data_IF_184669423634
#
_entry.id   IF_184669423634
#
_cell.length_a   1.000
_cell.length_b   1.000
_cell.length_c   1.000
_cell.angle_alpha   90.00
_cell.angle_beta   90.00
_cell.angle_gamma   90.00
#
_symmetry.space_group_name_H-M   'P 1'
#
loop_
_entity.id
_entity.type
_entity.pdbx_description
1 polymer ?
#
# COMPACT_ATOMS: atom_id res chain seq x y z
N UNK A 1 -6.68 -27.40 -26.63
CA UNK A 1 -5.27 -27.33 -26.31
C UNK A 1 -5.60 -25.82 -25.11
N UNK A 2 -5.31 -26.50 -23.64
CA UNK A 2 -5.57 -25.67 -22.47
C UNK A 2 -4.57 -24.61 -22.38
N UNK A 3 -4.99 -23.56 -22.36
CA UNK A 3 -4.25 -21.69 -22.67
C UNK A 3 -4.32 -21.81 -21.27
N UNK A 4 -3.15 -21.70 -20.31
CA UNK A 4 -3.41 -21.32 -18.41
C UNK A 4 -2.73 -19.71 -19.01
N UNK A 5 -3.53 -19.18 -18.44
CA UNK A 5 -3.46 -17.83 -18.04
C UNK A 5 -3.17 -17.44 -16.74
N UNK A 6 -1.54 -16.98 -16.61
CA UNK A 6 -1.34 -16.39 -15.13
C UNK A 6 -1.44 -14.99 -15.00
N UNK A 7 -2.86 -14.63 -14.09
CA UNK A 7 -2.92 -13.48 -13.61
C UNK A 7 -1.78 -12.60 -12.62
N UNK A 8 -0.91 -11.86 -13.23
CA UNK A 8 0.18 -11.18 -12.02
C UNK A 8 -1.06 -9.88 -11.09
N UNK A 9 -1.42 -10.74 -10.17
CA UNK A 9 -1.66 -9.57 -9.03
C UNK A 9 -0.41 -8.77 -8.57
N UNK A 10 0.02 -7.65 -9.00
CA UNK A 10 1.15 -6.77 -8.10
C UNK A 10 0.55 -5.97 -7.10
N UNK A 11 0.57 -6.64 -5.46
CA UNK A 11 -0.13 -6.14 -4.61
C UNK A 11 0.91 -5.35 -3.94
N UNK A 12 0.88 -3.63 -3.83
CA UNK A 12 1.79 -3.30 -3.12
C UNK A 12 1.48 -2.98 -1.94
N UNK A 13 2.17 -3.81 -0.49
CA UNK A 13 1.80 -3.39 0.45
C UNK A 13 2.72 -2.23 1.22
N UNK A 14 2.33 -0.91 1.39
CA UNK A 14 2.88 0.26 1.54
C UNK A 14 2.54 -0.01 3.14
N UNK A 15 3.48 -0.63 3.67
CA UNK A 15 3.14 -0.39 5.60
C UNK A 15 3.96 1.05 5.71
N UNK A 16 3.34 1.47 6.30
CA UNK A 16 3.74 2.77 6.89
C UNK A 16 4.44 2.45 8.19
N UNK A 17 5.51 1.55 8.30
CA UNK A 17 6.09 1.68 9.34
C UNK A 17 7.28 3.67 9.76
N UNK A 18 6.83 3.81 10.17
CA UNK A 18 7.24 4.99 10.67
C UNK A 18 8.56 4.49 11.21
N UNK A 19 9.86 4.93 10.77
CA UNK A 19 11.18 4.79 10.76
C UNK A 19 11.86 5.00 9.31
N UNK A 20 12.33 5.70 9.31
CA UNK A 20 13.16 6.71 8.14
C UNK A 20 12.98 5.49 6.89
N UNK A 21 12.10 6.34 5.82
CA UNK A 21 12.08 5.91 4.17
C UNK A 21 13.15 7.07 3.41
N UNK A 22 14.03 6.77 2.91
CA UNK A 22 15.06 7.22 2.06
C UNK A 22 13.89 6.90 0.59
N UNK A 23 13.67 8.58 0.17
CA UNK A 23 12.84 8.17 -1.49
C UNK A 23 14.44 8.82 -2.16
N UNK A 24 14.05 7.68 -3.24
CA UNK A 24 15.20 7.98 -4.31
C UNK A 24 14.15 8.33 -5.61
N UNK A 25 14.56 9.32 -6.22
CA UNK A 25 13.74 9.71 -7.38
C UNK A 25 14.69 8.77 -8.69
N UNK A 26 14.05 8.54 -9.65
CA UNK A 26 14.04 8.00 -10.90
C UNK A 26 15.66 7.54 -11.43
N UNK A 27 16.40 8.99 -11.10
CA UNK A 27 17.89 9.10 -12.12
C UNK A 27 18.98 9.24 -11.29
N UNK A 28 18.89 8.34 -10.15
CA UNK A 28 20.41 8.26 -9.26
C UNK A 28 21.40 7.14 -9.06
N UNK A 29 21.51 6.85 -10.72
CA UNK A 29 22.71 5.80 -10.89
C UNK A 29 24.13 6.56 -11.38
N UNK A 30 24.25 7.40 -10.74
CA UNK A 30 25.11 8.33 -10.90
C UNK A 30 25.72 9.47 -10.55
N UNK A 31 25.98 8.78 -8.97
CA UNK A 31 26.28 10.31 -8.26
C UNK A 31 27.08 9.22 -6.58
N UNK A 32 27.97 8.12 -6.61
CA UNK A 32 28.57 7.17 -5.65
C UNK A 32 30.00 7.06 -5.92
N UNK A 33 30.40 8.20 -6.65
CA UNK A 33 31.98 7.88 -6.75
C UNK A 33 33.27 8.76 -5.95
N UNK A 34 32.76 10.13 -5.29
CA UNK A 34 33.69 10.51 -5.22
C UNK A 34 33.11 11.27 -3.44
N UNK A 35 32.87 10.74 -2.76
CA UNK A 35 32.77 11.57 -1.12
C UNK A 35 32.78 10.49 -0.18
N UNK A 36 33.68 9.39 -0.77
CA UNK A 36 34.84 8.36 0.46
C UNK A 36 35.84 8.65 0.51
N UNK A 37 36.84 9.36 -0.40
CA UNK A 37 37.97 10.38 -0.42
C UNK A 37 39.15 11.16 0.27
N UNK A 38 37.76 12.25 0.90
CA UNK A 38 38.05 13.14 2.07
C UNK A 38 38.37 12.83 3.41
N UNK A 39 38.10 11.20 4.11
CA UNK A 39 38.65 11.16 5.17
C UNK A 39 39.42 10.89 5.60
N UNK A 40 40.56 9.78 4.32
CA UNK A 40 41.84 9.77 4.81
C UNK A 40 42.79 11.06 4.79
N UNK A 41 43.11 12.39 4.41
CA UNK A 41 43.74 12.92 4.24
C UNK A 41 44.41 13.65 5.09
N UNK A 42 43.50 13.30 6.54
CA UNK A 42 44.26 14.32 7.84
C UNK A 42 44.65 13.54 8.76
N UNK A 43 45.96 13.24 8.60
CA UNK A 43 46.28 11.77 9.45
C UNK A 43 47.44 11.73 9.12
N UNK A 44 48.56 12.80 8.46
CA UNK A 44 49.65 12.73 9.00
C UNK A 44 50.39 14.42 8.83
N UNK A 45 50.89 14.93 10.00
CA UNK A 45 51.96 15.67 10.96
C UNK A 45 52.15 15.91 12.25
N UNK A 46 52.61 14.79 12.73
CA UNK A 46 52.93 15.34 13.82
C UNK A 46 53.81 14.31 14.70
N UNK A 47 55.00 13.74 14.23
CA UNK A 47 56.36 13.12 15.16
C UNK A 47 56.50 14.06 16.00
N UNK A 48 55.45 13.27 17.49
CA UNK A 48 55.60 13.06 18.90
C UNK A 48 54.66 12.60 20.01
N UNK A 49 53.24 12.49 19.98
CA UNK A 49 52.84 11.63 20.43
C UNK A 49 52.51 10.54 20.52
N UNK A 50 52.75 9.53 19.95
CA UNK A 50 52.53 7.92 19.80
C UNK A 50 52.57 6.91 21.01
N UNK A 51 52.73 7.50 22.25
CA UNK A 51 53.25 6.74 23.64
C UNK A 51 51.75 7.15 24.39
N UNK A 52 51.02 8.27 24.12
CA UNK A 52 49.48 8.49 24.72
C UNK A 52 48.46 8.02 24.13
N UNK A 53 48.77 8.00 22.62
CA UNK A 53 47.38 7.93 21.98
C UNK A 53 47.05 6.35 21.76
N UNK A 54 48.20 5.33 21.60
CA UNK A 54 48.07 4.04 22.38
C UNK A 54 47.73 3.47 23.28
N UNK A 55 47.29 4.13 24.63
CA UNK A 55 46.98 3.95 25.72
C UNK A 55 45.43 4.54 25.42
N UNK A 56 45.00 5.38 24.78
CA UNK A 56 43.50 5.79 25.04
C UNK A 56 42.90 4.89 23.74
N UNK A 57 43.64 4.63 22.60
CA UNK A 57 42.71 3.48 21.60
C UNK A 57 42.71 2.17 22.27
N UNK A 58 43.34 1.39 23.11
CA UNK A 58 43.24 -0.01 23.58
C UNK A 58 42.37 0.30 24.65
N UNK A 59 42.03 1.35 25.71
CA UNK A 59 41.31 1.79 26.75
C UNK A 59 39.66 1.69 25.92
N UNK A 60 39.40 2.58 24.94
CA UNK A 60 38.21 2.39 23.75
C UNK A 60 38.12 0.81 23.08
N UNK A 61 38.63 0.33 23.17
CA UNK A 61 39.04 -1.31 22.46
C UNK A 61 38.24 -2.34 23.75
N UNK A 62 38.78 -2.35 24.95
CA UNK A 62 38.35 -2.51 26.56
C UNK A 62 37.11 -2.33 26.58
N UNK A 63 36.68 -0.93 26.38
CA UNK A 63 35.16 -0.74 26.45
C UNK A 63 33.99 -0.69 25.68
N UNK A 64 34.53 -0.98 24.80
CA UNK A 64 33.47 -1.50 23.41
C UNK A 64 33.73 -3.29 23.72
N UNK A 65 35.03 -4.10 23.76
CA UNK A 65 34.68 -5.47 23.57
C UNK A 65 33.53 -5.12 25.41
N UNK A 66 33.42 -4.87 26.33
CA UNK A 66 32.61 -4.82 27.11
C UNK A 66 31.70 -4.80 26.96
N UNK A 67 30.72 -3.67 26.42
CA UNK A 67 29.62 -3.85 25.97
C UNK A 67 29.45 -4.42 25.00
N UNK A 68 29.83 -5.17 24.33
CA UNK A 68 30.26 -6.25 23.13
C UNK A 68 29.76 -7.74 24.13
N UNK A 69 30.28 -7.87 24.90
CA UNK A 69 30.07 -9.18 25.74
C UNK A 69 29.14 -9.25 26.95
N UNK A 70 28.38 -7.99 27.10
CA UNK A 70 27.08 -8.10 27.27
C UNK A 70 25.64 -7.85 26.60
N UNK A 71 26.03 -7.91 25.56
CA UNK A 71 25.34 -7.95 24.62
C UNK A 71 24.72 -9.75 23.81
N UNK A 72 25.38 -10.62 24.62
CA UNK A 72 25.47 -11.94 23.95
C UNK A 72 24.56 -12.68 25.05
N UNK A 73 24.34 -12.33 26.31
CA UNK A 73 23.88 -13.02 26.91
C UNK A 73 22.14 -12.40 27.50
N UNK A 74 21.03 -12.42 26.40
CA UNK A 74 19.76 -12.35 26.34
C UNK A 74 19.32 -12.81 25.22
N UNK A 75 18.76 -14.40 25.05
CA UNK A 75 17.83 -15.15 24.90
C UNK A 75 18.35 -15.35 22.86
N UNK A 76 18.81 -16.92 23.55
CA UNK A 76 18.17 -17.93 22.10
C UNK A 76 16.80 -18.31 22.80
N UNK A 77 16.10 -17.71 22.40
CA UNK A 77 14.58 -18.35 22.19
C UNK A 77 14.22 -17.84 20.16
N UNK A 78 14.51 -18.89 19.59
CA UNK A 78 14.07 -18.54 18.47
C UNK A 78 12.27 -18.52 18.17
N UNK A 79 11.62 -17.95 18.40
CA UNK A 79 10.37 -17.47 18.29
C UNK A 79 10.37 -17.12 16.82
N UNK A 80 9.91 -18.07 15.60
CA UNK A 80 9.89 -17.21 14.43
C UNK A 80 8.81 -16.59 14.49
N UNK A 81 9.39 -15.12 14.47
CA UNK A 81 8.82 -13.62 14.88
C UNK A 81 8.30 -13.78 12.97
N UNK A 82 7.14 -14.69 12.70
CA UNK A 82 6.67 -14.43 11.65
C UNK A 82 5.24 -13.64 11.70
N UNK A 83 5.29 -13.20 10.59
CA UNK A 83 4.70 -11.38 10.68
C UNK A 83 2.89 -11.86 10.79
N UNK A 84 1.76 -11.84 11.32
CA UNK A 84 0.53 -12.34 11.34
C UNK A 84 0.05 -12.21 10.12
N UNK A 85 -0.87 -13.62 9.70
CA UNK A 85 -1.15 -13.51 7.97
C UNK A 85 -2.81 -12.96 8.34
N UNK A 86 -2.43 -11.76 7.33
CA UNK A 86 -3.67 -11.55 6.85
C UNK A 86 -4.57 -12.39 6.04
N UNK A 87 -5.87 -12.41 5.70
CA UNK A 87 -6.56 -12.69 5.48
C UNK A 87 -7.60 -11.84 4.87
N UNK A 88 -8.28 -11.26 3.75
CA UNK A 88 -8.79 -10.70 2.89
C UNK A 88 -9.88 -11.12 2.42
N UNK A 89 -11.15 -11.33 2.75
CA UNK A 89 -12.22 -11.64 2.13
C UNK A 89 -12.86 -10.25 1.11
N UNK A 90 -13.23 -10.49 -0.04
CA UNK A 90 -14.06 -9.30 -0.72
C UNK A 90 -15.62 -9.52 -0.69
N UNK A 91 -16.28 -8.72 -0.10
CA UNK A 91 -17.80 -8.97 0.31
C UNK A 91 -18.61 -8.20 -0.90
N UNK A 92 -19.33 -9.26 -1.12
CA UNK A 92 -20.79 -8.87 -2.08
C UNK A 92 -21.85 -8.58 -1.75
N UNK A 93 -23.19 -7.85 -2.01
CA UNK A 93 -24.15 -8.31 -1.85
C UNK A 93 -24.81 -9.44 -2.77
N UNK A 94 -26.12 -9.88 -1.97
CA UNK A 94 -27.28 -10.25 -2.91
C UNK A 94 -27.11 -9.88 -4.51
N UNK A 95 -26.80 -11.30 -5.07
CA UNK A 95 -27.02 -11.21 -6.60
C UNK A 95 -28.03 -12.07 -7.14
N UNK A 96 -28.97 -11.78 -7.84
CA UNK A 96 -29.93 -12.78 -8.10
C UNK A 96 -30.36 -14.06 -6.81
N UNK A 97 -29.90 -15.10 -7.22
CA UNK A 97 -29.73 -15.90 -6.24
C UNK A 97 -29.43 -16.32 -5.49
N UNK A 98 -27.92 -15.76 -5.59
CA UNK A 98 -26.23 -16.11 -5.10
C UNK A 98 -26.88 -15.26 -3.55
N UNK A 99 -26.44 -15.57 -2.67
CA UNK A 99 -26.63 -14.72 -1.05
C UNK A 99 -25.26 -14.24 -1.19
N UNK A 100 -25.60 -13.05 -0.60
CA UNK A 100 -24.61 -12.01 -0.39
C UNK A 100 -23.34 -12.40 0.55
N UNK A 101 -22.74 -11.78 1.07
CA UNK A 101 -21.17 -12.24 1.67
C UNK A 101 -21.45 -12.34 2.78
N UNK A 102 -22.79 -11.76 3.98
CA UNK A 102 -22.87 -11.88 5.45
C UNK A 102 -23.06 -12.75 5.79
N UNK A 103 -23.65 -13.33 5.98
CA UNK A 103 -24.03 -14.87 6.56
C UNK A 103 -22.81 -16.17 6.46
N UNK A 104 -21.63 -15.90 5.71
CA UNK A 104 -20.36 -16.62 5.11
C UNK A 104 -19.24 -15.26 6.46
N UNK A 105 -19.35 -14.61 6.55
CA UNK A 105 -18.99 -13.28 7.59
C UNK A 105 -19.35 -13.92 8.46
N UNK A 106 -20.47 -13.88 9.29
CA UNK A 106 -21.08 -14.00 10.27
C UNK A 106 -20.65 -15.53 10.84
N UNK A 107 -20.60 -16.59 9.98
CA UNK A 107 -20.12 -17.71 10.42
C UNK A 107 -18.51 -18.09 10.57
N UNK A 108 -17.82 -17.04 10.07
CA UNK A 108 -16.48 -17.63 9.24
C UNK A 108 -15.31 -16.59 10.03
N UNK A 109 -15.91 -15.60 10.63
CA UNK A 109 -15.14 -13.85 10.50
C UNK A 109 -13.89 -14.64 11.20
N UNK A 110 -13.50 -15.19 12.25
CA UNK A 110 -12.14 -16.00 13.37
C UNK A 110 -11.29 -16.29 12.47
N UNK A 111 -11.77 -16.70 10.91
CA UNK A 111 -10.54 -17.09 9.66
C UNK A 111 -9.96 -15.51 8.57
N UNK A 112 -10.84 -14.77 8.90
CA UNK A 112 -10.65 -13.69 8.55
C UNK A 112 -9.74 -11.98 9.21
N UNK A 113 -9.12 -11.58 8.51
CA UNK A 113 -9.05 -10.30 9.40
C UNK A 113 -9.54 -9.35 8.77
N UNK A 114 -9.77 -8.92 7.10
CA UNK A 114 -10.34 -7.93 6.96
C UNK A 114 -11.70 -8.48 5.78
N UNK A 115 -12.43 -7.72 5.30
CA UNK A 115 -13.61 -7.54 4.51
C UNK A 115 -13.27 -6.48 3.76
N UNK A 116 -13.81 -6.74 2.60
CA UNK A 116 -13.42 -5.47 1.04
C UNK A 116 -14.54 -5.13 0.35
N UNK A 117 -15.61 -4.61 0.95
CA UNK A 117 -16.82 -4.65 0.34
C UNK A 117 -17.03 -3.73 -0.92
N UNK A 118 -17.29 -4.49 -1.91
CA UNK A 118 -17.47 -4.12 -3.18
C UNK A 118 -18.67 -3.38 -3.81
N UNK A 119 -18.77 -2.22 -3.07
CA UNK A 119 -19.87 -0.79 -3.12
C UNK A 119 -19.91 -0.06 -3.99
N UNK A 120 -18.28 0.28 -4.73
CA UNK A 120 -18.25 1.79 -5.18
C UNK A 120 -17.80 1.81 -6.69
N UNK A 121 -17.95 2.08 -7.42
CA UNK A 121 -17.99 2.43 -8.73
C UNK A 121 -17.25 3.93 -8.87
N UNK A 122 -16.48 3.87 -10.15
CA UNK A 122 -16.29 5.59 -10.66
C UNK A 122 -17.86 5.77 -11.41
N UNK A 123 -17.94 7.20 -11.26
CA UNK A 123 -18.83 7.69 -11.69
C UNK A 123 -18.36 8.38 -13.18
N UNK A 124 -19.36 7.92 -14.46
CA UNK A 124 -18.94 7.78 -15.51
C UNK A 124 -19.19 9.63 -16.32
N UNK A 125 -20.53 10.00 -15.23
CA UNK A 125 -20.64 11.29 -15.61
C UNK A 125 -19.82 12.42 -15.03
N UNK A 126 -19.80 12.16 -13.67
CA UNK A 126 -19.05 13.29 -12.91
C UNK A 126 -17.90 12.76 -12.40
N UNK A 127 -16.78 12.85 -13.38
CA UNK A 127 -14.99 12.32 -13.10
C UNK A 127 -14.24 12.45 -11.64
N UNK A 128 -14.00 11.74 -11.05
CA UNK A 128 -13.82 11.60 -9.36
C UNK A 128 -14.90 11.34 -8.15
N UNK A 129 -16.15 11.27 -8.73
CA UNK A 129 -17.19 10.89 -7.89
C UNK A 129 -17.31 9.54 -8.04
N UNK A 130 -18.04 8.56 -7.18
CA UNK A 130 -18.46 7.64 -6.74
C UNK A 130 -19.82 7.34 -6.86
N UNK A 131 -20.55 6.22 -7.32
CA UNK A 131 -21.31 5.46 -7.96
C UNK A 131 -21.91 4.27 -6.47
N UNK A 132 -22.51 5.08 -5.35
CA UNK A 132 -22.84 3.44 -4.58
C UNK A 132 -23.69 2.50 -4.80
N UNK A 133 -23.65 1.44 -4.83
CA UNK A 133 -24.41 -0.07 -4.39
C UNK A 133 -25.06 -0.20 -3.54
N UNK A 134 -24.92 0.42 -2.05
CA UNK A 134 -25.88 0.69 -1.53
C UNK A 134 -26.36 1.81 -0.54
N UNK A 135 -26.91 1.65 0.32
CA UNK A 135 -27.37 3.30 1.64
C UNK A 135 -26.60 3.09 2.44
N UNK A 136 -26.50 4.17 3.04
CA UNK A 136 -25.57 4.50 4.03
C UNK A 136 -26.13 3.99 5.34
N UNK A 137 -27.17 3.40 5.54
CA UNK A 137 -27.44 2.47 6.99
C UNK A 137 -27.16 1.35 6.78
N UNK A 138 -27.25 0.62 5.69
CA UNK A 138 -26.85 -0.98 5.49
C UNK A 138 -24.84 -0.36 5.60
N UNK A 139 -24.55 0.27 4.76
CA UNK A 139 -23.08 0.69 4.99
C UNK A 139 -22.29 0.97 6.18
N UNK A 140 -23.22 1.08 7.25
CA UNK A 140 -22.99 1.11 9.01
C UNK A 140 -22.98 0.27 9.26
N UNK A 141 -24.26 -0.86 9.13
CA UNK A 141 -24.66 -2.24 9.72
C UNK A 141 -23.61 -2.99 9.52
N UNK A 142 -22.80 -3.29 8.50
CA UNK A 142 -22.13 -4.08 7.91
C UNK A 142 -20.84 -3.42 8.24
N UNK A 143 -20.27 -2.48 8.55
CA UNK A 143 -19.06 -1.89 9.10
C UNK A 143 -18.97 -1.89 10.27
N UNK A 144 -20.19 -1.75 10.87
CA UNK A 144 -19.96 -1.96 12.48
C UNK A 144 -20.28 -3.45 12.80
N UNK A 145 -20.95 -3.77 12.62
CA UNK A 145 -20.46 -5.73 12.29
C UNK A 145 -19.64 -6.16 12.28
N UNK A 146 -18.44 -5.99 11.49
CA UNK A 146 -17.52 -6.10 10.87
C UNK A 146 -16.25 -5.68 12.43
N UNK A 147 -16.40 -4.71 12.66
CA UNK A 147 -15.32 -4.23 13.44
C UNK A 147 -16.04 -4.66 15.00
N UNK A 148 -17.09 -4.90 15.43
CA UNK A 148 -17.64 -6.04 16.46
C UNK A 148 -17.07 -7.44 16.82
N UNK A 149 -16.50 -8.08 15.57
CA UNK A 149 -15.93 -9.19 15.37
C UNK A 149 -14.35 -9.21 15.02
N UNK A 150 -14.05 -7.72 15.28
CA UNK A 150 -12.86 -7.70 15.15
C UNK A 150 -12.24 -7.77 13.60
N UNK A 151 -13.13 -7.54 12.82
CA UNK A 151 -12.42 -7.42 11.41
C UNK A 151 -12.45 -6.02 10.92
N UNK A 152 -11.48 -5.77 10.01
CA UNK A 152 -11.06 -4.66 9.09
C UNK A 152 -11.90 -4.48 8.07
N UNK A 153 -12.29 -3.39 7.38
CA UNK A 153 -13.48 -2.60 6.90
C UNK A 153 -12.43 -2.27 5.75
N UNK A 154 -11.95 -3.11 4.18
CA UNK A 154 -11.41 -2.34 3.07
C UNK A 154 -12.42 -1.38 2.08
N UNK A 155 -12.60 -0.44 2.06
CA UNK A 155 -13.73 0.27 1.13
C UNK A 155 -12.72 0.06 -0.56
N UNK A 156 -13.52 -0.71 -1.28
CA UNK A 156 -13.21 -1.23 -2.58
C UNK A 156 -14.04 -0.11 -3.17
N UNK A 157 -13.05 0.53 -4.28
CA UNK A 157 -13.26 1.59 -5.66
C UNK A 157 -12.99 0.99 -6.98
N UNK A 158 -14.02 0.69 -7.99
CA UNK A 158 -13.45 -0.01 -9.12
C UNK A 158 -14.24 0.58 -10.09
N UNK A 159 -13.55 0.42 -11.46
CA UNK A 159 -13.88 0.95 -12.94
C UNK A 159 -14.69 -0.39 -13.45
N UNK A 160 -15.23 -1.38 -13.16
CA UNK A 160 -15.76 -2.52 -13.33
C UNK A 160 -17.34 -2.15 -13.65
N UNK A 161 -18.16 -3.09 -14.12
CA UNK A 161 -19.68 -3.24 -14.72
C UNK A 161 -20.28 -2.19 -15.32
N UNK A 162 -19.40 -1.87 -16.29
CA UNK A 162 -19.59 -0.60 -17.50
C UNK A 162 -20.61 -1.84 -18.49
N UNK A 163 -20.85 -1.18 -19.63
CA UNK A 163 -21.58 -1.70 -20.99
C UNK A 163 -20.41 -2.45 -21.38
N UNK A 164 -19.34 -2.05 -21.81
CA UNK A 164 -17.78 -2.42 -22.23
C UNK A 164 -16.51 -2.14 -21.23
N UNK A 165 -15.98 -3.35 -21.52
CA UNK A 165 -14.63 -3.05 -20.55
C UNK A 165 -13.56 -1.64 -21.08
N UNK A 166 -13.69 -1.17 -22.66
CA UNK A 166 -13.44 0.43 -23.13
C UNK A 166 -14.10 0.84 -22.49
N UNK A 167 -15.53 1.44 -22.08
CA UNK A 167 -15.97 1.83 -21.23
C UNK A 167 -15.46 2.23 -19.83
N UNK A 168 -14.81 1.38 -19.17
CA UNK A 168 -14.53 1.28 -17.69
C UNK A 168 -13.25 1.85 -17.96
N UNK A 169 -12.56 1.47 -19.25
CA UNK A 169 -11.06 1.93 -18.65
C UNK A 169 -11.02 3.85 -19.36
N UNK A 170 -12.30 4.21 -20.09
CA UNK A 170 -12.19 5.09 -20.34
C UNK A 170 -12.70 6.26 -19.00
N UNK A 171 -13.87 5.69 -18.47
CA UNK A 171 -13.86 6.39 -17.13
C UNK A 171 -12.68 6.66 -16.12
N UNK A 172 -11.78 5.46 -16.10
CA UNK A 172 -11.16 5.70 -15.05
C UNK A 172 -9.83 6.39 -15.62
N UNK A 173 -9.59 6.83 -16.91
CA UNK A 173 -8.81 7.34 -17.58
C UNK A 173 -8.76 8.99 -17.30
N UNK A 174 -10.54 9.43 -17.25
CA UNK A 174 -10.86 10.31 -16.79
C UNK A 174 -10.77 11.17 -15.72
N UNK A 175 -10.82 10.01 -14.48
CA UNK A 175 -10.36 10.41 -13.49
C UNK A 175 -9.31 10.82 -13.28
N UNK A 176 -7.98 10.30 -14.07
CA UNK A 176 -6.44 9.97 -14.04
C UNK A 176 -6.10 11.43 -15.01
N UNK A 177 -6.64 12.02 -15.90
CA UNK A 177 -6.52 12.61 -16.87
C UNK A 177 -5.79 14.13 -16.39
N UNK A 178 -6.82 15.00 -15.33
CA UNK A 178 -5.69 15.73 -14.85
C UNK A 178 -6.37 15.98 -13.42
N UNK A 179 -5.16 16.90 -12.86
CA UNK A 179 -5.32 17.04 -11.50
C UNK A 179 -6.37 17.37 -10.75
N UNK A 180 -7.42 18.20 -11.10
CA UNK A 180 -8.59 18.59 -10.70
C UNK A 180 -9.66 17.42 -10.45
N UNK A 181 -9.57 15.99 -11.38
CA UNK A 181 -10.11 14.98 -11.17
C UNK A 181 -9.78 14.35 -10.45
N UNK A 182 -8.35 14.04 -10.12
CA UNK A 182 -7.51 13.26 -9.03
C UNK A 182 -7.73 14.29 -7.49
N UNK A 183 -7.78 15.31 -7.42
CA UNK A 183 -8.31 15.65 -6.31
C UNK A 183 -9.89 15.29 -5.69
N UNK A 184 -10.63 15.15 -6.61
CA UNK A 184 -12.38 15.23 -6.74
C UNK A 184 -12.27 13.91 -6.10
N UNK A 185 -11.92 12.85 -6.61
CA UNK A 185 -11.45 11.62 -6.23
C UNK A 185 -10.80 10.95 -4.97
N UNK A 186 -9.74 12.13 -4.66
CA UNK A 186 -9.23 11.50 -3.36
C UNK A 186 -10.07 12.49 -2.48
N UNK A 187 -10.26 13.83 -2.94
CA UNK A 187 -11.10 13.58 -1.73
C UNK A 187 -12.71 13.39 -1.29
N UNK A 188 -13.60 12.54 -1.91
CA UNK A 188 -14.36 11.96 -1.82
C UNK A 188 -14.09 10.82 -1.15
N UNK A 189 -12.95 9.85 -1.84
CA UNK A 189 -12.51 9.02 -0.84
C UNK A 189 -12.46 8.99 0.43
N UNK A 190 -11.73 10.35 1.04
CA UNK A 190 -11.56 11.01 2.20
C UNK A 190 -12.66 10.85 3.21
N UNK A 191 -13.37 11.30 2.59
CA UNK A 191 -14.64 11.77 2.87
C UNK A 191 -15.65 10.41 3.54
N UNK A 192 -15.97 9.34 2.93
CA UNK A 192 -16.20 8.43 2.73
C UNK A 192 -15.61 7.73 3.52
N UNK A 193 -14.05 7.09 3.60
CA UNK A 193 -13.78 6.71 5.03
C UNK A 193 -13.90 7.18 5.81
N UNK A 194 -13.86 9.16 6.55
CA UNK A 194 -13.94 9.29 7.68
C UNK A 194 -15.48 9.48 8.14
N UNK A 195 -16.48 9.37 7.37
CA UNK A 195 -17.78 9.60 7.48
C UNK A 195 -18.22 7.91 7.83
N UNK A 196 -17.60 6.73 7.39
CA UNK A 196 -18.15 5.58 7.47
C UNK A 196 -16.60 4.74 8.79
N UNK A 197 -15.83 5.12 8.62
CA UNK A 197 -14.95 4.67 9.47
C UNK A 197 -13.58 3.23 8.78
N UNK A 198 -13.80 3.66 7.60
CA UNK A 198 -13.02 2.09 6.69
C UNK A 198 -11.42 2.37 7.33
N UNK A 199 -11.26 1.22 7.86
CA UNK A 199 -9.64 1.16 8.01
C UNK A 199 -8.70 1.42 7.27
N UNK A 200 -9.18 1.07 5.81
CA UNK A 200 -8.23 1.05 4.28
C UNK A 200 -9.03 1.30 3.45
N UNK A 201 -8.10 1.04 2.10
CA UNK A 201 -9.20 1.71 1.02
C UNK A 201 -8.40 0.33 -0.16
N UNK A 202 -9.06 0.18 -0.96
CA UNK A 202 -8.79 -0.75 -2.17
C UNK A 202 -9.01 -0.05 -3.41
N UNK A 203 -7.90 0.09 -4.06
CA UNK A 203 -8.28 1.23 -5.48
C UNK A 203 -8.04 -0.48 -6.32
N UNK A 204 -9.21 -0.82 -7.08
CA UNK A 204 -9.22 -1.66 -8.15
C UNK A 204 -9.42 -1.55 -9.48
N UNK A 205 -8.92 -0.77 -9.68
CA UNK A 205 -9.25 0.12 -10.88
C UNK A 205 -7.87 -0.76 -11.99
N UNK A 206 -8.96 -1.64 -13.26
CA UNK A 206 -8.37 -2.54 -14.03
C UNK A 206 -8.47 -2.10 -15.63
N UNK A 207 -7.60 -2.74 -16.26
CA UNK A 207 -7.64 -2.64 -17.48
C UNK A 207 -7.33 -0.99 -18.08
N UNK A 208 -6.45 -0.42 -17.31
CA UNK A 208 -5.86 1.35 -17.53
C UNK A 208 -5.10 1.04 -18.55
N UNK A 209 -5.44 2.30 -19.63
CA UNK A 209 -4.29 2.47 -20.50
C UNK A 209 -3.00 2.74 -20.31
N UNK A 210 -2.30 2.15 -20.78
CA UNK A 210 -1.03 2.38 -20.40
C UNK A 210 -0.49 3.86 -20.63
N UNK A 211 -0.48 5.00 -21.42
CA UNK A 211 -0.33 6.22 -20.99
C UNK A 211 -0.82 6.91 -19.71
N UNK A 212 -1.88 6.32 -18.87
CA UNK A 212 -2.42 6.62 -17.98
C UNK A 212 -1.59 6.52 -16.82
N UNK A 213 -0.10 5.11 -16.84
CA UNK A 213 0.11 4.82 -15.25
C UNK A 213 1.14 5.59 -15.05
N UNK A 214 1.04 7.17 -15.54
CA UNK A 214 1.92 7.68 -14.27
C UNK A 214 0.67 8.48 -13.72
N UNK A 215 -0.05 8.96 -14.04
CA UNK A 215 -1.02 9.64 -13.73
C UNK A 215 -1.55 8.96 -12.61
N UNK A 216 -2.21 7.86 -12.86
CA UNK A 216 -2.14 6.39 -12.10
C UNK A 216 -1.23 6.47 -10.76
N UNK A 217 0.03 6.65 -10.93
CA UNK A 217 1.16 6.32 -9.83
C UNK A 217 1.12 7.86 -9.31
N UNK A 218 0.57 9.10 -9.72
CA UNK A 218 0.07 10.17 -9.06
C UNK A 218 -0.57 10.20 -8.05
N UNK A 219 -2.04 9.35 -8.51
CA UNK A 219 -3.15 9.16 -7.21
C UNK A 219 -2.11 8.87 -5.87
N UNK A 220 -1.46 7.73 -6.15
CA UNK A 220 -0.83 7.00 -5.64
C UNK A 220 -0.23 7.26 -4.32
N UNK A 221 0.89 8.42 -5.02
CA UNK A 221 1.84 9.31 -4.20
C UNK A 221 0.98 10.66 -3.70
N UNK A 222 -0.37 11.22 -4.26
CA UNK A 222 -1.10 12.12 -3.21
C UNK A 222 -1.86 11.65 -2.42
N UNK A 223 -2.25 10.67 -2.34
CA UNK A 223 -3.34 9.73 -1.31
C UNK A 223 -2.13 9.36 -0.17
N UNK A 224 -1.67 8.91 -0.20
CA UNK A 224 -0.40 8.66 0.72
C UNK A 224 -0.29 10.14 1.86
N UNK A 225 0.71 10.77 1.27
CA UNK A 225 0.75 11.69 2.69
C UNK A 225 -0.89 12.44 2.95
N UNK A 226 -1.88 12.14 2.45
CA UNK A 226 -3.16 12.42 2.40
C UNK A 226 -3.54 11.64 3.90
N UNK A 227 -2.76 10.23 3.87
CA UNK A 227 -3.75 9.03 4.54
C UNK A 227 -2.85 8.95 5.81
N UNK A 228 -1.59 9.47 5.86
CA UNK A 228 -0.63 9.29 6.64
C UNK A 228 -1.08 9.96 8.21
N UNK A 229 -1.93 11.10 8.17
CA UNK A 229 -2.31 11.79 9.29
C UNK A 229 -3.64 11.11 9.56
N UNK A 230 -3.48 10.14 10.07
CA UNK A 230 -4.52 9.15 11.45
C UNK A 230 -5.88 8.59 10.69
N UNK A 231 -5.32 8.26 9.01
CA UNK A 231 -6.84 8.51 9.02
C UNK A 231 -7.27 6.54 8.11
N UNK A 232 -5.73 6.30 7.60
CA UNK A 232 -6.34 4.45 6.75
C UNK A 232 -4.65 3.86 7.13
N UNK A 233 -5.21 2.57 7.66
CA UNK A 233 -4.19 1.86 8.31
C UNK A 233 -3.08 1.25 6.97
N UNK A 234 -4.37 0.50 5.83
CA UNK A 234 -3.12 0.14 4.90
C UNK A 234 -4.07 0.66 3.31
N UNK A 235 -3.34 0.61 2.52
CA UNK A 235 -3.75 0.77 0.99
C UNK A 235 -3.51 -0.16 -0.19
N UNK A 236 -4.32 -1.29 -0.38
CA UNK A 236 -4.35 -1.91 -1.20
C UNK A 236 -4.43 -1.53 -2.59
N UNK A 237 -3.33 -2.26 -3.69
CA UNK A 237 -3.95 -1.63 -5.26
C UNK A 237 -3.99 -2.61 -5.85
N UNK A 238 -5.01 -2.99 -6.29
CA UNK A 238 -5.52 -4.33 -7.67
C UNK A 238 -5.16 -3.68 -8.99
N UNK A 239 -4.01 -3.65 -9.74
CA UNK A 239 -3.69 -3.30 -11.03
C UNK A 239 -3.78 -4.60 -11.60
N UNK A 240 -4.56 -4.12 -12.67
CA UNK A 240 -5.08 -5.36 -14.34
C UNK A 240 -3.98 -4.25 -15.00
N UNK A 241 -2.78 -4.78 -15.98
CA UNK A 241 -2.89 -3.97 -17.45
C UNK A 241 -3.28 -5.18 -17.80
N UNK A 242 -4.07 -4.35 -19.10
CA UNK A 242 -4.85 -5.67 -20.25
C UNK A 242 -3.40 -6.26 -20.94
N UNK A 243 -3.08 -7.58 -21.42
CA UNK A 243 -2.26 -7.93 -22.09
C UNK A 243 -2.62 -7.58 -23.59
N UNK A 244 -1.51 -7.13 -24.13
CA UNK A 244 -1.70 -6.87 -25.17
C UNK A 244 -1.52 -8.38 -26.10
N UNK A 245 -2.54 -8.52 -26.97
CA UNK A 245 -2.83 -8.94 -28.47
C UNK A 245 -2.03 -8.30 -29.40
N UNK A 246 -0.72 -8.72 -29.78
CA UNK A 246 0.23 -7.79 -30.63
C UNK A 246 -0.62 -8.63 -32.11
N UNK A 247 -1.92 -8.09 -32.50
CA UNK A 247 -2.34 -8.20 -33.56
C UNK A 247 -1.04 -8.00 -34.77
N UNK A 248 -0.52 -8.16 -35.29
CA UNK A 248 0.02 -8.21 -36.88
C UNK A 248 -0.90 -7.49 -37.88
N UNK A 249 -0.19 -6.54 -38.32
CA UNK A 249 -0.89 -6.10 -39.72
C UNK A 249 -1.33 -7.38 -40.85
#
# INVERSE_FOLDING_TARGET
MSVFYANFNVIYNVNLVADSVWIFPPNAFLYFKTKLLKFVVIFFLAKNCYRSFTIISLSMVFILMSSYGKLQSKDENHSTNKTPREVLGFYTEQEGTYPGSQPTVDSQFSSLSIIAPFWYKLDDKRPGSLIESVTADHKRKVIQSAHEKDLKVYMVVHNLFYETVEKGKQVASNVLDNDKNRDVFIQNLRNEMNQFKYDGINIDMENLYLTDRDSFYLILVELLPKVAKGLIEKMYISLKMGLFSCGGR
#
